data_IF_272537526255
#
_entry.id   IF_272537526255
#
_cell.length_a   1.000
_cell.length_b   1.000
_cell.length_c   1.000
_cell.angle_alpha   90.00
_cell.angle_beta   90.00
_cell.angle_gamma   90.00
#
_symmetry.space_group_name_H-M   'P 1'
#
loop_
_entity.id
_entity.type
_entity.pdbx_description
1 polymer ?
#
# COMPACT_ATOMS: atom_id res chain seq x y z
N UNK A 1 2.95 -9.89 -35.68
CA UNK A 1 3.36 -10.16 -33.94
C UNK A 1 2.71 -11.24 -33.54
N UNK A 2 3.53 -12.22 -33.31
CA UNK A 2 3.07 -13.78 -32.51
C UNK A 2 2.86 -13.24 -31.38
N UNK A 3 1.95 -13.62 -30.44
CA UNK A 3 1.64 -13.25 -29.29
C UNK A 3 2.37 -14.63 -28.71
N UNK A 4 3.32 -14.11 -27.51
CA UNK A 4 4.03 -15.04 -26.88
C UNK A 4 3.41 -15.87 -26.11
N UNK A 5 2.27 -16.99 -26.05
CA UNK A 5 1.91 -17.78 -25.15
C UNK A 5 2.38 -16.87 -23.53
N UNK A 6 1.38 -17.06 -22.75
CA UNK A 6 2.12 -16.58 -21.74
C UNK A 6 2.52 -17.70 -20.77
N UNK A 7 3.52 -18.05 -20.29
CA UNK A 7 4.19 -19.47 -20.35
C UNK A 7 3.44 -20.21 -19.28
N UNK A 8 3.30 -21.57 -19.75
CA UNK A 8 3.15 -22.40 -18.52
C UNK A 8 2.87 -23.04 -17.20
N UNK A 9 4.49 -22.24 -16.99
CA UNK A 9 5.18 -22.59 -15.65
C UNK A 9 4.66 -21.68 -14.43
N UNK A 10 3.18 -20.45 -14.62
CA UNK A 10 2.65 -20.56 -13.56
C UNK A 10 1.30 -21.05 -13.50
N UNK A 11 1.04 -22.36 -14.17
CA UNK A 11 -0.28 -22.74 -13.62
C UNK A 11 0.07 -23.74 -12.03
N UNK A 12 -1.38 -23.16 -11.53
CA UNK A 12 -1.18 -23.60 -9.94
C UNK A 12 -1.20 -25.18 -9.71
N UNK A 13 -0.59 -26.34 -10.31
CA UNK A 13 -1.38 -27.54 -10.25
C UNK A 13 -0.35 -28.37 -9.54
N UNK A 14 0.95 -27.97 -8.62
CA UNK A 14 1.46 -28.67 -8.03
C UNK A 14 1.56 -28.58 -6.25
N UNK A 15 1.23 -27.79 -5.62
CA UNK A 15 0.62 -27.67 -3.89
C UNK A 15 -0.07 -27.88 -3.44
N UNK A 16 -1.37 -28.33 -4.30
CA UNK A 16 -2.88 -28.63 -3.83
C UNK A 16 -3.45 -30.04 -3.98
N UNK A 17 -2.20 -30.84 -4.61
CA UNK A 17 -2.30 -32.23 -4.50
C UNK A 17 -1.82 -33.15 -3.31
N UNK A 18 -0.57 -32.12 -2.86
CA UNK A 18 -0.22 -33.50 -1.78
C UNK A 18 -0.87 -33.48 -0.21
N UNK A 19 -2.21 -32.32 -0.10
CA UNK A 19 -3.31 -31.59 0.64
C UNK A 19 -4.52 -32.62 1.33
N UNK A 20 -4.36 -33.76 -0.13
CA UNK A 20 -6.14 -34.39 0.05
C UNK A 20 -6.33 -35.43 -0.69
N UNK A 21 -4.98 -36.22 -0.63
CA UNK A 21 -4.94 -38.08 -0.54
C UNK A 21 -4.88 -38.91 0.84
N UNK A 22 -6.08 -38.64 1.20
CA UNK A 22 -6.48 -39.79 2.14
C UNK A 22 -7.78 -39.58 2.79
N UNK A 23 -8.71 -40.30 2.13
CA UNK A 23 -10.31 -40.43 2.62
C UNK A 23 -11.04 -40.86 1.83
N UNK A 24 -11.49 -42.00 1.34
CA UNK A 24 -12.74 -42.08 1.00
C UNK A 24 -13.90 -42.26 1.65
N UNK A 25 -14.75 -41.89 -0.04
CA UNK A 25 -16.09 -41.93 -0.05
C UNK A 25 -17.20 -42.06 1.43
N UNK A 26 -18.24 -40.49 1.84
CA UNK A 26 -19.29 -40.71 2.04
C UNK A 26 -20.24 -39.50 2.41
N UNK A 27 -21.23 -39.07 1.44
CA UNK A 27 -22.01 -37.99 1.63
C UNK A 27 -22.15 -37.05 2.45
N UNK A 28 -22.31 -35.87 2.60
CA UNK A 28 -23.05 -35.19 3.28
C UNK A 28 -22.28 -33.52 2.88
N UNK A 29 -23.00 -32.67 2.18
CA UNK A 29 -23.18 -31.05 2.07
C UNK A 29 -22.26 -30.63 3.17
N UNK A 30 -21.60 -30.47 3.47
CA UNK A 30 -20.69 -29.65 4.63
C UNK A 30 -20.15 -28.39 3.53
N UNK A 31 -20.49 -27.59 3.83
CA UNK A 31 -20.61 -25.99 3.19
C UNK A 31 -19.12 -26.06 2.90
N UNK A 32 -18.73 -26.03 1.57
CA UNK A 32 -17.22 -26.36 1.47
C UNK A 32 -16.24 -24.86 1.94
N UNK A 33 -15.36 -25.45 2.83
CA UNK A 33 -14.33 -24.35 3.10
C UNK A 33 -14.11 -23.63 2.04
N UNK A 34 -13.92 -21.88 2.30
CA UNK A 34 -13.10 -21.91 1.25
C UNK A 34 -11.24 -21.77 1.54
N UNK A 35 -10.53 -21.80 0.64
CA UNK A 35 -9.44 -22.25 0.57
C UNK A 35 -8.71 -20.94 1.08
N UNK A 36 -7.82 -20.54 1.84
CA UNK A 36 -6.96 -19.18 1.65
C UNK A 36 -6.42 -19.37 0.09
N UNK A 37 -6.67 -17.91 -0.39
CA UNK A 37 -5.88 -17.69 -1.50
C UNK A 37 -4.07 -16.71 -1.16
N UNK A 38 -2.99 -17.49 -2.15
CA UNK A 38 -1.98 -17.41 -1.52
C UNK A 38 -0.99 -16.61 -3.28
N UNK A 39 -2.17 -16.17 -4.19
CA UNK A 39 -1.29 -15.93 -4.67
C UNK A 39 -2.16 -14.03 -4.93
N UNK A 40 -1.10 -13.16 -4.87
CA UNK A 40 -1.54 -11.61 -4.47
C UNK A 40 -0.79 -10.41 -5.34
N UNK A 41 -1.43 -9.69 -5.97
CA UNK A 41 -1.14 -8.32 -6.33
C UNK A 41 -1.58 -7.44 -5.28
N UNK A 42 -0.73 -6.33 -4.48
CA UNK A 42 -1.08 -5.46 -4.30
C UNK A 42 -0.39 -4.23 -4.89
N UNK A 43 -1.28 -3.67 -5.66
CA UNK A 43 -0.68 -2.45 -6.65
C UNK A 43 -0.87 -0.84 -5.08
N UNK A 44 0.55 -1.02 -4.63
CA UNK A 44 1.09 -0.05 -3.37
C UNK A 44 0.61 0.97 -4.22
N UNK A 45 -0.40 2.62 -3.66
CA UNK A 45 -0.41 3.61 -4.05
C UNK A 45 0.58 4.68 -2.94
N UNK A 46 0.98 5.61 -3.00
CA UNK A 46 1.12 6.57 -1.94
C UNK A 46 0.32 7.20 -1.08
N UNK A 47 0.89 7.18 -0.04
CA UNK A 47 0.33 8.04 1.03
C UNK A 47 -1.11 7.20 1.27
N UNK A 48 -1.53 6.48 1.25
CA UNK A 48 -2.63 5.39 1.05
C UNK A 48 -2.74 4.17 2.36
N UNK A 49 -1.55 4.69 3.48
CA UNK A 49 -1.41 3.94 4.72
C UNK A 49 -0.91 2.49 4.21
N UNK A 50 -0.82 2.45 2.84
CA UNK A 50 -0.14 0.97 2.04
C UNK A 50 0.96 0.07 2.67
N UNK A 51 1.60 1.18 3.73
CA UNK A 51 3.05 0.42 4.48
C UNK A 51 1.75 -0.22 5.23
N UNK A 52 1.28 -0.44 6.35
CA UNK A 52 0.50 -1.15 6.75
C UNK A 52 0.21 -2.63 6.21
N UNK A 53 -0.82 -2.32 4.78
CA UNK A 53 -0.89 -3.49 4.01
C UNK A 53 0.31 -4.06 3.49
N UNK A 54 1.18 -3.62 3.44
CA UNK A 54 2.27 -4.07 3.01
C UNK A 54 3.20 -5.31 4.18
N UNK A 55 3.19 -4.40 5.35
CA UNK A 55 3.36 -5.22 6.62
C UNK A 55 2.34 -6.80 7.00
N UNK A 56 1.10 -6.22 6.58
CA UNK A 56 0.24 -7.46 6.90
C UNK A 56 0.41 -8.39 5.43
N UNK A 57 0.86 -7.99 4.18
CA UNK A 57 1.13 -9.14 3.14
C UNK A 57 2.44 -10.17 3.21
N UNK A 58 3.77 -9.17 3.95
CA UNK A 58 4.77 -9.55 4.38
C UNK A 58 4.50 -10.47 5.46
N UNK A 59 3.87 -10.87 6.66
CA UNK A 59 3.73 -11.44 7.39
C UNK A 59 3.16 -12.55 7.15
N UNK A 60 2.06 -12.63 6.09
CA UNK A 60 1.20 -13.60 5.67
C UNK A 60 2.32 -14.49 4.60
N UNK A 61 3.00 -13.89 3.72
CA UNK A 61 3.74 -14.55 2.84
C UNK A 61 4.87 -15.17 3.67
N UNK A 62 5.52 -15.01 4.90
CA UNK A 62 6.40 -15.64 5.98
C UNK A 62 6.16 -16.55 6.36
N UNK A 63 4.21 -16.26 6.77
CA UNK A 63 3.67 -17.57 7.64
C UNK A 63 3.56 -18.50 6.76
N UNK A 64 3.40 -18.61 5.37
CA UNK A 64 3.06 -19.65 3.83
C UNK A 64 4.33 -19.79 3.04
N UNK A 65 5.38 -19.21 3.27
CA UNK A 65 6.58 -19.29 2.90
C UNK A 65 6.29 -19.07 1.31
N UNK A 66 5.94 -18.09 1.14
CA UNK A 66 5.54 -17.58 -0.05
C UNK A 66 6.94 -16.66 -0.93
N UNK A 67 6.80 -16.85 -1.97
CA UNK A 67 7.55 -16.14 -3.06
C UNK A 67 7.08 -14.76 -3.37
N UNK A 68 8.26 -13.67 -2.63
CA UNK A 68 8.15 -12.48 -3.14
C UNK A 68 8.53 -12.07 -4.42
N UNK A 69 7.73 -11.13 -5.99
CA UNK A 69 8.94 -10.29 -6.03
C UNK A 69 9.19 -9.13 -5.79
N UNK A 70 10.30 -9.07 -5.53
CA UNK A 70 11.12 -7.67 -4.71
C UNK A 70 12.24 -7.12 -5.86
N UNK A 71 12.12 -5.78 -5.56
CA UNK A 71 13.13 -5.43 -6.47
C UNK A 71 14.69 -5.25 -5.79
N UNK A 72 15.26 -4.79 -6.83
CA UNK A 72 16.36 -4.85 -6.64
C UNK A 72 17.08 -3.85 -6.26
N UNK A 73 18.05 -3.87 -5.41
CA UNK A 73 18.90 -2.32 -4.86
C UNK A 73 18.00 -0.78 -4.06
N UNK A 74 16.47 -0.99 -4.81
CA UNK A 74 15.96 0.29 -3.75
C UNK A 74 14.80 -0.52 -3.26
N UNK A 75 13.84 0.22 -2.61
CA UNK A 75 12.28 -0.09 -2.04
C UNK A 75 11.22 0.12 -2.89
N UNK A 76 11.57 0.27 -3.68
CA UNK A 76 10.69 0.33 -5.10
C UNK A 76 11.18 -0.07 -6.50
N UNK A 77 10.06 0.03 -7.53
CA UNK A 77 10.12 -0.76 -9.04
C UNK A 77 10.94 0.44 -9.85
N UNK A 78 12.10 1.25 -9.43
CA UNK A 78 12.27 2.79 -10.21
C UNK A 78 11.35 3.07 -10.52
N UNK A 79 10.73 3.83 -9.75
CA UNK A 79 9.57 4.56 -9.90
C UNK A 79 10.26 6.05 -10.03
N UNK A 80 10.15 6.59 -10.83
CA UNK A 80 8.50 7.09 -11.38
C UNK A 80 8.22 6.21 -12.90
N UNK A 81 9.66 5.37 -13.32
CA UNK A 81 9.44 5.48 -14.18
C UNK A 81 8.16 3.93 -14.35
N UNK A 82 7.74 3.36 -15.77
CA UNK A 82 6.89 2.31 -15.63
C UNK A 82 7.68 1.41 -15.22
N UNK A 83 6.63 0.48 -14.08
CA UNK A 83 7.46 -1.18 -13.55
C UNK A 83 7.29 -2.10 -15.45
N UNK A 84 8.72 -2.84 -14.96
CA UNK A 84 9.24 -3.57 -15.84
C UNK A 84 9.55 -4.82 -15.44
N UNK A 85 9.67 -6.17 -15.61
CA UNK A 85 9.65 -6.96 -14.80
C UNK A 85 11.31 -7.20 -14.78
N UNK A 86 11.46 -6.87 -15.42
CA UNK A 86 13.26 -7.33 -15.21
C UNK A 86 14.05 -6.31 -14.22
N UNK A 87 13.20 -5.36 -13.49
CA UNK A 87 13.49 -4.98 -12.35
C UNK A 87 13.03 -5.60 -11.07
N UNK A 88 12.32 -6.88 -11.20
CA UNK A 88 12.51 -7.77 -9.94
C UNK A 88 13.68 -8.39 -9.89
N UNK A 89 14.27 -8.06 -8.65
CA UNK A 89 15.37 -9.18 -8.13
C UNK A 89 14.90 -10.44 -8.30
N UNK A 90 16.68 -11.13 -9.30
CA UNK A 90 16.95 -12.51 -9.52
C UNK A 90 15.72 -13.44 -10.55
N UNK A 91 15.01 -11.93 -11.52
CA UNK A 91 14.08 -11.84 -12.62
C UNK A 91 14.87 -13.32 -13.58
N UNK A 92 14.06 -13.99 -14.12
CA UNK A 92 14.18 -15.34 -15.01
C UNK A 92 13.02 -15.38 -16.26
N UNK A 93 13.21 -15.40 -16.96
CA UNK A 93 12.01 -15.82 -18.06
C UNK A 93 11.31 -17.30 -17.64
N UNK A 94 10.04 -16.69 -17.07
CA UNK A 94 9.35 -18.22 -16.62
C UNK A 94 8.93 -18.30 -15.80
N UNK A 95 9.64 -17.59 -14.76
CA UNK A 95 9.47 -17.40 -12.96
C UNK A 95 8.08 -16.36 -13.33
N UNK A 96 8.05 -17.25 -11.97
CA UNK A 96 6.56 -17.07 -11.39
C UNK A 96 6.92 -16.55 -9.65
N UNK A 97 5.66 -16.02 -9.39
CA UNK A 97 5.71 -15.31 -7.80
C UNK A 97 4.13 -15.03 -7.29
N UNK A 98 4.50 -15.38 -5.71
CA UNK A 98 3.17 -15.39 -5.23
C UNK A 98 2.88 -14.19 -4.85
N UNK A 99 3.43 -13.13 -4.69
CA UNK A 99 2.72 -11.40 -3.76
C UNK A 99 4.04 -10.64 -4.63
N UNK A 100 3.34 -9.47 -5.47
CA UNK A 100 3.96 -8.36 -5.55
C UNK A 100 3.27 -6.97 -4.70
N UNK A 101 3.97 -6.59 -4.02
CA UNK A 101 3.49 -5.42 -3.23
C UNK A 101 4.25 -3.69 -2.90
N UNK A 102 5.24 -3.90 -3.74
CA UNK A 102 5.97 -2.64 -3.58
C UNK A 102 5.86 -1.71 -4.40
N UNK A 103 5.95 -0.40 -4.34
CA UNK A 103 6.01 0.53 -4.98
C UNK A 103 6.61 0.21 -6.36
N UNK A 104 5.08 0.81 -7.49
CA UNK A 104 6.10 0.76 -8.88
C UNK A 104 5.06 2.09 -9.63
N UNK A 105 5.03 2.19 -10.98
CA UNK A 105 4.23 2.94 -11.81
C UNK A 105 3.47 1.98 -12.55
N UNK A 106 2.30 1.58 -11.96
CA UNK A 106 1.68 0.30 -12.72
C UNK A 106 1.83 -0.28 -14.36
N UNK A 107 1.70 -1.34 -14.56
CA UNK A 107 1.98 -1.59 -15.79
C UNK A 107 1.63 -3.59 -16.03
N UNK A 108 -0.40 -3.30 -16.17
CA UNK A 108 -0.43 -4.18 -16.06
C UNK A 108 0.08 -5.38 -16.48
N UNK A 109 0.08 -5.41 -17.87
CA UNK A 109 0.78 -6.34 -19.35
C UNK A 109 2.09 -6.86 -18.60
N UNK A 110 2.82 -6.20 -17.78
CA UNK A 110 3.97 -6.42 -17.19
C UNK A 110 4.32 -7.17 -16.09
N UNK A 111 3.05 -7.02 -15.18
CA UNK A 111 2.88 -7.54 -13.52
C UNK A 111 2.19 -9.01 -13.85
N UNK A 112 1.36 -9.04 -14.53
CA UNK A 112 0.68 -10.08 -14.87
C UNK A 112 1.39 -11.30 -15.25
N UNK A 113 2.84 -10.92 -16.45
CA UNK A 113 3.11 -12.23 -16.60
C UNK A 113 4.30 -12.69 -15.73
N UNK A 114 4.15 -12.07 -14.43
CA UNK A 114 4.39 -12.62 -12.80
C UNK A 114 4.19 -13.47 -12.52
N UNK A 115 2.88 -13.49 -12.56
CA UNK A 115 1.86 -13.93 -11.59
C UNK A 115 0.95 -15.03 -12.19
N UNK A 116 0.62 -16.04 -11.19
CA UNK A 116 -0.38 -17.17 -11.13
C UNK A 116 -1.57 -16.28 -12.20
N UNK A 117 -2.59 -17.17 -12.59
CA UNK A 117 -3.31 -16.61 -13.57
C UNK A 117 -4.80 -16.22 -12.52
N UNK A 118 -4.89 -17.54 -11.46
CA UNK A 118 -5.55 -17.12 -10.62
C UNK A 118 -4.95 -15.83 -9.07
N UNK A 119 -4.33 -15.25 -9.80
CA UNK A 119 -3.89 -14.26 -8.79
C UNK A 119 -5.15 -12.98 -8.47
N UNK A 120 -5.15 -12.96 -7.31
CA UNK A 120 -5.81 -11.75 -6.89
C UNK A 120 -5.21 -10.54 -6.97
N UNK A 121 -5.87 -9.39 -7.68
CA UNK A 121 -5.91 -8.04 -8.05
C UNK A 121 -5.83 -7.41 -6.86
N UNK A 122 -5.46 -6.22 -5.48
CA UNK A 122 -6.27 -5.58 -4.97
C UNK A 122 -5.06 -4.24 -4.72
N UNK A 123 -5.74 -2.88 -4.51
CA UNK A 123 -5.51 -1.93 -4.42
C UNK A 123 -5.88 -1.18 -3.58
N UNK A 124 -5.31 -0.09 -2.93
CA UNK A 124 -5.75 0.95 -2.29
C UNK A 124 -6.13 2.76 -2.82
N UNK A 125 -7.28 3.43 -2.29
CA UNK A 125 -7.33 4.77 -2.59
C UNK A 125 -7.40 5.64 -1.54
N UNK A 126 -7.44 6.81 -1.55
CA UNK A 126 -7.86 7.77 -0.29
C UNK A 126 -8.76 8.69 -0.86
N UNK A 127 -9.14 9.71 -0.12
CA UNK A 127 -9.51 11.04 -0.76
C UNK A 127 -8.74 11.94 -1.07
N UNK A 128 -8.90 12.62 -2.48
CA UNK A 128 -7.55 13.56 -3.28
C UNK A 128 -7.50 14.35 -2.57
N UNK A 129 -7.67 15.15 -1.63
CA UNK A 129 -7.95 15.92 -1.28
C UNK A 129 -7.12 15.71 0.23
N UNK A 130 -7.23 14.77 0.52
CA UNK A 130 -6.36 14.26 2.30
C UNK A 130 -5.18 13.88 1.18
N UNK A 131 -5.27 12.82 0.70
CA UNK A 131 -4.24 12.55 -0.41
C UNK A 131 -3.04 13.49 -0.69
N UNK A 132 -3.61 14.66 -1.18
CA UNK A 132 -2.51 15.60 -1.99
C UNK A 132 -2.01 17.00 -0.55
N UNK A 133 -2.80 17.02 0.69
CA UNK A 133 -2.15 17.14 1.60
C UNK A 133 -1.11 16.56 2.19
N UNK A 134 -1.18 14.93 2.39
CA UNK A 134 -0.38 14.29 2.92
C UNK A 134 0.82 13.96 1.89
N UNK A 135 0.73 14.24 0.59
CA UNK A 135 1.70 14.07 -0.27
C UNK A 135 2.78 15.11 -0.35
N UNK A 136 2.06 16.42 -0.77
CA UNK A 136 2.44 17.79 -0.71
C UNK A 136 3.57 17.90 0.76
N UNK A 137 3.07 17.75 2.11
CA UNK A 137 3.78 17.77 3.05
C UNK A 137 5.17 16.89 2.68
N UNK A 138 4.70 15.72 2.55
CA UNK A 138 6.13 14.47 2.99
C UNK A 138 6.99 14.99 2.00
N UNK A 139 6.46 15.07 0.43
CA UNK A 139 7.62 15.41 -0.50
C UNK A 139 7.71 16.78 -0.75
N UNK A 140 7.46 17.88 -0.38
CA UNK A 140 7.71 19.06 -1.10
C UNK A 140 9.39 19.47 -0.60
N UNK A 141 10.21 18.98 -0.25
CA UNK A 141 11.40 19.07 0.23
C UNK A 141 12.29 18.38 -0.62
N UNK A 142 12.14 17.16 -1.66
CA UNK A 142 12.33 16.84 -2.80
C UNK A 142 11.64 17.02 -4.06
N UNK A 143 10.77 17.86 -4.14
CA UNK A 143 10.13 18.90 -5.58
C UNK A 143 10.40 20.11 -5.52
N UNK A 144 11.46 20.21 -6.57
CA UNK A 144 12.43 21.88 -6.41
C UNK A 144 11.15 22.97 -7.08
N UNK A 145 9.96 22.65 -7.49
CA UNK A 145 9.04 23.50 -7.71
C UNK A 145 8.02 23.96 -6.32
N UNK A 146 8.58 23.45 -5.66
CA UNK A 146 7.84 23.72 -3.88
C UNK A 146 8.53 24.78 -3.48
N UNK A 147 9.84 24.93 -3.44
CA UNK A 147 11.06 25.55 -3.02
C UNK A 147 10.58 26.95 -3.35
N UNK A 148 10.07 27.61 -4.23
CA UNK A 148 9.70 28.70 -4.51
C UNK A 148 8.53 29.59 -3.63
N UNK A 149 7.67 28.33 -3.17
CA UNK A 149 6.02 28.57 -2.66
C UNK A 149 6.51 29.22 -1.37
N UNK A 150 6.27 30.34 -1.14
CA UNK A 150 6.44 31.76 -0.34
C UNK A 150 5.53 31.00 0.94
N UNK A 151 5.74 31.77 2.35
CA UNK A 151 4.85 31.89 3.23
C UNK A 151 4.87 30.40 4.16
N UNK A 152 4.23 30.59 5.72
CA UNK A 152 4.37 29.26 6.45
C UNK A 152 3.33 28.54 6.04
N UNK A 153 2.52 28.55 5.63
CA UNK A 153 1.59 27.75 5.32
C UNK A 153 1.46 27.64 3.35
N UNK A 154 2.79 26.68 2.77
CA UNK A 154 3.13 26.42 1.88
C UNK A 154 1.68 25.45 0.95
N UNK A 155 1.03 24.94 1.63
CA UNK A 155 0.11 24.20 0.76
C UNK A 155 -1.03 24.91 0.54
N UNK A 156 -1.99 26.31 1.15
CA UNK A 156 -2.31 27.06 0.89
C UNK A 156 -2.23 28.07 0.41
N UNK A 157 -0.97 28.38 -0.42
CA UNK A 157 -0.25 29.37 -1.46
C UNK A 157 -0.08 28.64 -2.44
N UNK A 158 0.24 27.41 -2.58
CA UNK A 158 0.61 26.55 -3.10
C UNK A 158 -1.15 25.93 -4.02
N UNK A 159 -2.31 26.18 -3.52
CA UNK A 159 -3.36 25.76 -3.54
C UNK A 159 -4.15 27.18 -4.30
N UNK A 160 -3.39 28.62 -3.84
CA UNK A 160 -4.28 29.73 -4.69
C UNK A 160 -3.93 30.17 -5.95
N UNK A 161 -2.82 29.25 -6.61
CA UNK A 161 -2.65 29.49 -7.71
C UNK A 161 -1.84 28.09 -8.33
N UNK A 162 -2.01 27.21 -8.58
CA UNK A 162 -1.50 25.72 -8.51
C UNK A 162 -0.20 25.85 -10.05
N UNK A 163 -0.98 26.34 -10.88
CA UNK A 163 -0.61 26.10 -12.47
C UNK A 163 0.39 27.48 -12.72
N UNK A 164 0.48 28.27 -11.64
CA UNK A 164 1.61 29.02 -11.27
C UNK A 164 2.83 28.27 -10.81
N UNK A 165 2.66 27.64 -10.09
CA UNK A 165 3.87 26.87 -9.15
C UNK A 165 4.14 25.52 -10.01
N UNK A 166 3.24 24.99 -10.79
CA UNK A 166 3.46 23.19 -11.61
C UNK A 166 3.71 23.32 -12.74
N UNK A 167 4.82 22.83 -13.29
CA UNK A 167 5.14 22.12 -14.63
C UNK A 167 5.28 20.36 -14.09
N UNK A 168 4.44 19.98 -14.90
CA UNK A 168 4.56 18.78 -15.55
C UNK A 168 5.60 17.96 -15.87
N UNK A 169 6.55 18.81 -16.45
CA UNK A 169 7.93 18.27 -16.75
C UNK A 169 8.74 18.33 -16.02
N UNK A 170 8.68 19.32 -14.39
CA UNK A 170 9.19 19.49 -13.42
C UNK A 170 9.85 18.08 -12.76
N UNK A 171 11.07 18.31 -12.14
CA UNK A 171 11.70 17.03 -11.25
C UNK A 171 10.88 16.39 -10.02
N UNK A 172 10.09 15.28 -10.06
CA UNK A 172 9.64 14.97 -9.23
C UNK A 172 7.76 15.46 -9.18
N UNK A 173 7.76 15.96 -10.26
CA UNK A 173 5.91 17.10 -10.13
C UNK A 173 4.87 15.90 -10.27
N UNK A 174 4.69 14.45 -10.65
CA UNK A 174 3.92 13.60 -10.33
C UNK A 174 3.60 13.54 -8.84
N UNK A 175 4.53 13.82 -7.93
CA UNK A 175 3.72 13.81 -6.30
C UNK A 175 2.78 14.85 -6.07
N UNK A 176 2.50 16.10 -6.99
CA UNK A 176 2.20 17.54 -6.85
C UNK A 176 0.70 17.17 -7.65
N UNK A 177 0.13 16.45 -8.35
CA UNK A 177 -1.20 16.42 -9.19
C UNK A 177 -1.84 14.77 -9.40
N UNK A 178 -2.79 14.13 -9.26
CA UNK A 178 -3.51 13.20 -9.33
C UNK A 178 -2.64 11.72 -9.20
N UNK A 179 -1.84 11.76 -8.28
CA UNK A 179 -0.78 11.00 -7.99
C UNK A 179 -1.44 9.47 -7.57
N UNK A 180 -2.32 9.20 -7.44
CA UNK A 180 -3.50 7.69 -7.25
C UNK A 180 -3.53 7.18 -9.24
N UNK A 181 -3.45 8.30 -9.90
CA UNK A 181 -3.86 7.91 -11.42
C UNK A 181 -2.26 7.68 -11.98
N UNK A 182 -1.64 8.63 -12.02
CA UNK A 182 -0.35 8.74 -12.05
C UNK A 182 0.53 6.55 -11.49
N UNK A 183 0.22 6.78 -9.99
CA UNK A 183 0.56 5.31 -9.90
C UNK A 183 0.05 4.29 -10.25
N UNK A 184 -1.43 4.09 -10.97
CA UNK A 184 -2.27 3.13 -11.39
C UNK A 184 -1.63 3.21 -13.04
N UNK A 185 -0.50 3.94 -13.54
CA UNK A 185 0.30 3.61 -14.97
C UNK A 185 -0.53 4.68 -15.82
N UNK A 186 -1.41 5.67 -15.45
CA UNK A 186 -1.93 6.59 -16.52
C UNK A 186 -1.38 8.32 -16.36
N UNK A 187 -1.67 8.77 -17.30
CA UNK A 187 -1.45 10.12 -17.65
C UNK A 187 -2.06 11.22 -16.34
N UNK A 188 -0.97 11.64 -15.83
CA UNK A 188 -1.97 12.41 -14.00
C UNK A 188 -2.22 13.96 -14.71
N UNK A 189 -1.43 14.40 -16.43
CA UNK A 189 -2.14 16.04 -16.66
C UNK A 189 -3.29 15.94 -17.51
N UNK A 190 -3.83 14.72 -17.88
CA UNK A 190 -4.50 14.52 -19.08
C UNK A 190 -5.54 15.22 -18.74
N UNK A 191 -6.72 15.95 -19.99
CA UNK A 191 -7.85 16.49 -19.54
C UNK A 191 -8.59 15.53 -19.20
N UNK A 192 -9.41 16.56 -17.80
CA UNK A 192 -10.00 15.14 -16.92
C UNK A 192 -11.70 15.46 -17.54
N UNK A 193 -11.83 16.02 -18.51
CA UNK A 193 -13.12 15.99 -19.38
C UNK A 193 -13.33 14.83 -20.74
N UNK A 194 -11.81 14.20 -20.81
CA UNK A 194 -11.40 13.53 -22.18
C UNK A 194 -12.50 11.97 -21.33
N UNK A 195 -13.32 11.48 -22.81
CA UNK A 195 -13.91 10.69 -22.66
C UNK A 195 -12.82 8.98 -21.91
N UNK A 196 -11.75 9.34 -21.83
CA UNK A 196 -10.68 8.31 -21.46
C UNK A 196 -10.58 8.40 -19.88
N UNK A 197 -11.01 8.96 -19.47
CA UNK A 197 -11.00 9.52 -18.07
C UNK A 197 -11.60 8.33 -17.74
N UNK A 198 -13.22 7.76 -18.12
CA UNK A 198 -14.15 6.97 -18.05
C UNK A 198 -13.81 5.59 -18.37
N UNK A 199 -13.02 5.77 -19.14
CA UNK A 199 -12.89 4.59 -20.08
C UNK A 199 -11.58 3.42 -19.10
N UNK A 200 -10.45 4.44 -18.64
CA UNK A 200 -9.14 4.07 -17.95
C UNK A 200 -10.00 3.72 -16.13
N UNK A 201 -10.86 4.59 -15.59
CA UNK A 201 -11.71 3.94 -14.40
C UNK A 201 -12.20 2.59 -14.53
N UNK A 202 -12.80 2.34 -16.02
CA UNK A 202 -13.66 0.84 -15.97
C UNK A 202 -12.79 -0.44 -16.24
N UNK A 203 -11.52 0.00 -16.71
CA UNK A 203 -10.40 -0.48 -17.19
C UNK A 203 -9.74 -1.15 -15.41
N UNK A 204 -9.20 -0.24 -14.90
CA UNK A 204 -9.16 -0.31 -13.34
C UNK A 204 -10.01 -1.73 -12.83
N UNK A 205 -11.51 -0.95 -12.97
CA UNK A 205 -12.58 -1.87 -12.11
C UNK A 205 -12.62 -3.31 -12.71
N UNK A 206 -12.28 -3.50 -13.90
CA UNK A 206 -12.23 -5.14 -14.65
C UNK A 206 -10.66 -5.73 -13.99
N UNK A 207 -9.62 -5.16 -13.80
CA UNK A 207 -8.67 -5.32 -13.12
C UNK A 207 -8.45 -5.74 -11.81
N UNK A 208 -9.66 -4.96 -11.16
CA UNK A 208 -9.04 -5.19 -9.55
C UNK A 208 -10.27 -5.57 -9.12
N UNK A 209 -9.93 -6.95 -8.12
CA UNK A 209 -10.74 -7.85 -7.47
C UNK A 209 -11.09 -7.43 -6.44
N UNK A 210 -10.59 -5.89 -5.60
CA UNK A 210 -10.99 -4.98 -4.76
C UNK A 210 -9.93 -4.17 -4.61
N UNK A 211 -10.41 -2.83 -4.86
CA UNK A 211 -10.13 -1.39 -4.00
C UNK A 211 -10.51 -0.93 -2.63
N UNK A 212 -9.83 -1.19 -2.18
CA UNK A 212 -9.87 -0.54 -0.72
C UNK A 212 -9.92 1.06 -0.57
N UNK A 213 -10.43 1.84 0.51
CA UNK A 213 -10.78 2.72 1.22
C UNK A 213 -9.96 2.94 1.88
N UNK A 214 -8.56 4.23 2.10
CA UNK A 214 -8.28 4.50 3.90
C UNK A 214 -9.38 5.78 4.41
N UNK A 215 -10.69 5.80 4.08
CA UNK A 215 -11.58 6.68 5.32
C UNK A 215 -12.37 5.50 5.73
N UNK A 216 -12.15 4.10 4.90
CA UNK A 216 -13.31 2.78 5.38
C UNK A 216 -11.70 1.28 5.75
N UNK A 217 -10.90 2.07 6.45
CA UNK A 217 -9.71 1.04 6.42
C UNK A 217 -10.11 -0.42 7.25
N UNK A 218 -10.91 -0.44 8.11
CA UNK A 218 -11.07 -1.56 8.72
C UNK A 218 -12.31 -2.44 7.91
N UNK A 219 -12.93 -1.83 7.29
CA UNK A 219 -13.87 -2.10 6.45
C UNK A 219 -13.51 -3.10 5.03
N UNK A 220 -12.31 -2.21 5.02
CA UNK A 220 -11.64 -2.61 3.55
C UNK A 220 -10.82 -3.93 4.01
N UNK A 221 -10.17 -4.08 5.20
CA UNK A 221 -9.58 -5.05 5.56
C UNK A 221 -10.32 -6.45 5.68
N UNK A 222 -11.64 -6.06 6.17
CA UNK A 222 -12.80 -7.13 6.71
C UNK A 222 -12.46 -7.44 4.99
N UNK A 223 -13.15 -6.40 4.08
CA UNK A 223 -13.74 -7.11 2.68
C UNK A 223 -11.94 -7.85 2.06
N UNK A 224 -10.84 -7.50 2.18
CA UNK A 224 -9.69 -8.38 1.86
C UNK A 224 -10.07 -9.67 2.68
N UNK A 225 -10.10 -9.73 3.55
CA UNK A 225 -10.14 -11.05 4.89
C UNK A 225 -11.23 -12.01 4.07
N UNK A 226 -11.68 -11.41 3.59
CA UNK A 226 -13.26 -12.39 3.53
C UNK A 226 -12.74 -12.66 1.92
N UNK A 227 -12.57 -11.68 1.07
CA UNK A 227 -12.18 -11.81 -0.56
C UNK A 227 -10.40 -13.12 -0.46
N UNK A 228 -10.15 -12.77 0.25
CA UNK A 228 -8.60 -14.06 0.18
C UNK A 228 -9.40 -15.70 1.06
N UNK A 229 -10.04 -15.29 1.82
CA UNK A 229 -10.46 -16.37 2.73
C UNK A 229 -9.45 -16.51 3.59
N UNK A 230 -9.07 -16.02 4.11
CA UNK A 230 -8.30 -15.48 5.12
C UNK A 230 -8.53 -15.34 6.80
N UNK A 231 -7.77 -15.35 7.71
CA UNK A 231 -8.48 -15.29 8.80
C UNK A 231 -8.34 -13.76 9.63
N UNK A 232 -8.45 -14.10 10.82
CA UNK A 232 -8.59 -12.27 11.46
C UNK A 232 -7.04 -12.30 12.06
N UNK A 233 -6.36 -13.08 12.55
CA UNK A 233 -5.09 -13.29 12.40
C UNK A 233 -3.64 -12.17 11.91
N UNK A 234 -4.51 -12.96 10.50
CA UNK A 234 -3.81 -12.58 9.42
C UNK A 234 -3.62 -11.14 8.60
N UNK A 235 -4.83 -10.19 8.75
CA UNK A 235 -4.96 -8.99 9.03
C UNK A 235 -4.93 -8.14 10.15
N UNK A 236 -4.75 -8.79 11.25
CA UNK A 236 -4.40 -7.60 12.39
C UNK A 236 -2.84 -6.52 12.41
N UNK A 237 -3.53 -5.32 12.91
CA UNK A 237 -2.29 -4.59 12.15
C UNK A 237 -2.00 -3.24 12.67
N UNK A 238 -0.95 -2.60 12.92
CA UNK A 238 -0.58 -1.43 13.43
C UNK A 238 -0.83 -0.38 12.78
N UNK A 239 -1.19 0.75 13.12
CA UNK A 239 -0.95 1.98 12.22
C UNK A 239 0.65 2.48 12.40
N UNK A 240 1.43 2.17 11.17
CA UNK A 240 2.81 2.43 11.02
C UNK A 240 2.61 3.41 9.93
N UNK A 241 3.86 4.27 10.18
CA UNK A 241 3.85 5.44 9.49
C UNK A 241 2.85 6.67 10.12
N UNK A 242 2.12 6.66 11.03
CA UNK A 242 1.28 8.15 11.48
C UNK A 242 2.20 8.99 11.66
N UNK A 243 2.02 9.95 10.78
CA UNK A 243 2.65 11.47 11.04
C UNK A 243 2.27 12.14 12.76
N UNK A 244 3.27 12.99 13.07
CA UNK A 244 2.70 13.43 14.15
C UNK A 244 1.86 15.09 14.25
N UNK A 245 0.48 15.14 15.18
CA UNK A 245 -0.92 15.87 14.43
C UNK A 245 -1.25 15.60 13.50
N UNK A 246 -1.25 14.27 13.00
CA UNK A 246 -2.28 13.88 12.15
C UNK A 246 -3.69 13.33 12.62
N UNK A 247 -3.64 13.75 13.79
CA UNK A 247 -5.69 13.21 14.05
C UNK A 247 -6.47 14.44 14.03
N UNK A 248 -6.01 15.26 12.99
CA UNK A 248 -6.94 16.54 12.45
C UNK A 248 -5.91 16.85 11.12
N UNK A 249 -6.98 16.89 10.01
CA UNK A 249 -6.33 17.56 9.20
C UNK A 249 -6.23 19.06 8.98
N UNK A 250 -5.36 19.93 8.49
CA UNK A 250 -5.34 20.94 8.81
C UNK A 250 -6.04 22.20 7.84
N UNK A 251 -6.61 21.32 6.44
CA UNK A 251 -7.76 21.54 5.41
C UNK A 251 -8.89 22.42 5.82
N UNK A 252 -8.84 23.63 5.87
CA UNK A 252 -10.05 24.39 5.96
C UNK A 252 -11.06 24.11 4.35
N UNK A 253 -12.83 24.08 4.65
CA UNK A 253 -13.50 23.44 3.86
C UNK A 253 -13.20 24.16 2.37
N UNK A 254 -12.23 24.91 2.36
CA UNK A 254 -12.10 26.10 0.71
C UNK A 254 -10.76 25.40 0.54
N UNK A 255 -9.75 24.67 1.70
CA UNK A 255 -8.90 24.32 0.96
C UNK A 255 -8.96 22.66 0.44
N UNK A 256 -9.53 22.15 0.76
CA UNK A 256 -10.20 20.55 0.57
C UNK A 256 -11.03 20.75 -0.62
N UNK A 257 -11.78 22.22 -1.08
CA UNK A 257 -12.63 22.08 -2.42
C UNK A 257 -11.12 22.36 -3.54
N UNK A 258 -10.64 23.51 -3.12
CA UNK A 258 -9.26 23.45 -3.89
C UNK A 258 -8.58 22.26 -4.36
N UNK A 259 -8.17 21.94 -3.04
CA UNK A 259 -7.15 20.41 -3.20
C UNK A 259 -8.35 19.57 -4.59
N UNK A 260 -8.82 19.20 -4.00
CA UNK A 260 -10.27 18.25 -5.30
C UNK A 260 -10.65 18.61 -6.37
N UNK A 261 -10.29 20.10 -6.53
CA UNK A 261 -10.37 20.68 -8.40
C UNK A 261 -9.17 20.04 -8.86
N UNK A 262 -8.02 20.89 -8.30
CA UNK A 262 -6.53 20.72 -8.51
C UNK A 262 -6.84 19.10 -8.66
N UNK A 263 -6.78 17.97 -8.10
CA UNK A 263 -6.85 16.87 -8.33
C UNK A 263 -7.44 16.07 -9.01
N UNK A 264 -8.63 16.61 -10.28
CA UNK A 264 -10.12 16.03 -10.90
C UNK A 264 -9.94 14.81 -11.19
N UNK A 265 -8.81 14.10 -11.81
CA UNK A 265 -8.90 12.56 -12.17
C UNK A 265 -8.95 11.46 -11.06
N UNK A 266 -8.07 12.32 -9.71
CA UNK A 266 -8.18 11.45 -8.24
C UNK A 266 -9.65 11.57 -8.24
N UNK A 267 -9.99 12.34 -8.21
CA UNK A 267 -11.46 13.04 -7.69
C UNK A 267 -12.37 11.76 -8.36
N UNK A 268 -12.84 11.98 -9.84
CA UNK A 268 -13.48 11.02 -10.59
C UNK A 268 -13.65 9.55 -10.00
N UNK A 269 -11.94 8.92 -10.18
CA UNK A 269 -11.57 7.84 -9.58
C UNK A 269 -12.03 7.10 -8.28
N UNK A 270 -12.04 7.99 -7.42
CA UNK A 270 -12.42 7.72 -5.84
C UNK A 270 -13.71 7.95 -5.89
N UNK A 271 -14.94 9.04 -6.41
CA UNK A 271 -15.83 8.79 -6.71
C UNK A 271 -16.84 7.39 -6.92
N UNK A 272 -15.76 6.92 -8.22
CA UNK A 272 -16.21 5.98 -8.95
C UNK A 272 -15.87 4.43 -7.55
N UNK A 273 -15.03 4.27 -7.05
CA UNK A 273 -14.46 3.15 -6.13
C UNK A 273 -15.68 3.32 -5.05
N UNK A 274 -15.80 4.67 -4.41
CA UNK A 274 -16.48 5.03 -3.10
C UNK A 274 -17.86 3.92 -3.65
N UNK A 275 -18.29 4.60 -4.71
CA UNK A 275 -19.73 3.54 -5.00
C UNK A 275 -19.69 2.13 -5.15
N UNK A 276 -18.48 1.54 -5.67
CA UNK A 276 -18.16 0.35 -5.94
C UNK A 276 -17.93 -0.28 -4.66
N UNK A 277 -17.07 0.56 -3.89
CA UNK A 277 -17.13 -0.47 -1.95
C UNK A 277 -17.87 -0.59 -1.46
N UNK A 278 -19.04 0.76 -0.96
CA UNK A 278 -20.05 0.52 -0.47
C UNK A 278 -21.22 -0.66 -1.47
N UNK A 279 -21.24 -0.78 -2.57
CA UNK A 279 -22.26 -1.88 -2.77
C UNK A 279 -21.22 -3.14 -2.61
N UNK A 280 -19.92 -3.28 -2.59
CA UNK A 280 -18.99 -4.06 -1.69
C UNK A 280 -19.57 -4.86 -0.20
N UNK A 281 -19.52 -3.78 0.77
CA UNK A 281 -19.97 -3.89 2.14
C UNK A 281 -21.28 -4.46 2.11
N UNK A 282 -22.11 -3.77 1.32
CA UNK A 282 -23.68 -3.97 1.27
C UNK A 282 -23.79 -5.41 0.74
N UNK A 283 -23.61 -5.87 0.10
CA UNK A 283 -23.41 -7.52 -0.61
C UNK A 283 -22.51 -8.27 0.27
N UNK A 284 -21.34 -8.03 1.44
CA UNK A 284 -20.48 -8.96 2.21
C UNK A 284 -21.87 -8.94 3.41
N UNK A 285 -22.56 -8.00 3.99
CA UNK A 285 -23.95 -7.57 5.11
C UNK A 285 -23.19 -6.24 5.87
N UNK A 286 -24.40 -5.31 6.15
CA UNK A 286 -23.56 -4.24 6.77
C UNK A 286 -23.72 -4.31 8.22
N UNK A 287 -24.82 -5.38 8.69
CA UNK A 287 -24.91 -6.07 10.32
C UNK A 287 -23.12 -7.09 10.32
N UNK A 288 -22.93 -7.76 9.54
CA UNK A 288 -21.68 -8.80 9.69
C UNK A 288 -20.46 -8.06 9.31
N UNK A 289 -20.54 -7.00 8.79
CA UNK A 289 -19.27 -5.74 8.72
C UNK A 289 -19.41 -5.41 10.13
N UNK A 290 -20.23 -4.35 10.91
CA UNK A 290 -20.19 -4.02 12.03
C UNK A 290 -19.95 -5.01 13.15
N UNK A 291 -20.36 -6.13 13.12
CA UNK A 291 -19.83 -7.23 13.92
C UNK A 291 -17.63 -7.45 13.82
N UNK A 292 -17.32 -8.07 12.40
CA UNK A 292 -16.60 -8.06 11.88
C UNK A 292 -14.95 -7.06 12.07
N UNK A 293 -15.78 -5.62 12.06
CA UNK A 293 -14.72 -4.24 12.25
C UNK A 293 -14.38 -4.43 14.00
N UNK A 294 -15.70 -4.14 14.36
CA UNK A 294 -16.04 -4.58 16.01
C UNK A 294 -15.03 -5.52 16.37
N UNK A 295 -14.56 -6.80 16.59
CA UNK A 295 -13.97 -7.93 16.17
C UNK A 295 -12.67 -7.40 15.85
N UNK A 296 -12.47 -7.14 14.72
CA UNK A 296 -10.51 -6.65 14.37
C UNK A 296 -10.35 -5.73 15.36
N UNK A 297 -10.89 -4.86 15.39
CA UNK A 297 -10.40 -3.71 16.87
C UNK A 297 -10.34 -4.04 18.19
N UNK A 298 -11.37 -4.81 18.57
CA UNK A 298 -10.56 -5.54 19.83
C UNK A 298 -9.62 -6.48 20.12
N UNK A 299 -8.81 -7.14 19.00
CA UNK A 299 -8.24 -8.24 18.34
C UNK A 299 -7.35 -7.01 18.14
N UNK A 300 -6.92 -6.19 17.54
CA UNK A 300 -6.15 -4.81 17.26
C UNK A 300 -5.67 -4.31 18.91
N UNK A 301 -6.72 -4.06 19.28
CA UNK A 301 -6.51 -3.08 20.72
C UNK A 301 -5.79 -4.44 21.87
N UNK A 302 -6.03 -5.49 21.45
CA UNK A 302 -5.68 -6.63 22.80
C UNK A 302 -3.98 -6.83 21.85
N UNK A 303 -3.51 -6.64 21.07
CA UNK A 303 -2.43 -7.00 20.35
C UNK A 303 -1.15 -5.57 20.66
N UNK A 304 -2.08 -4.71 21.09
CA UNK A 304 -1.30 -3.71 20.94
C UNK A 304 -0.71 -3.52 22.58
N UNK A 305 -1.44 -3.64 23.33
CA UNK A 305 -1.54 -4.07 25.14
C UNK A 305 -0.90 -5.54 25.07
N UNK A 306 -0.05 -6.18 24.33
CA UNK A 306 0.79 -7.02 24.42
C UNK A 306 2.49 -6.69 24.30
N UNK A 307 2.40 -5.85 22.57
CA UNK A 307 2.98 -5.24 21.87
C UNK A 307 4.10 -4.14 21.86
N UNK A 308 3.23 -3.38 22.63
CA UNK A 308 3.56 -1.48 22.44
C UNK A 308 3.65 -1.45 23.96
N UNK A 309 5.39 -0.44 24.51
CA UNK A 309 5.37 -0.35 25.29
C UNK A 309 5.17 1.02 25.56
N UNK A 310 3.92 1.50 26.59
CA UNK A 310 3.06 2.76 26.63
C UNK A 310 2.15 2.33 26.02
N UNK A 311 1.60 1.77 24.88
CA UNK A 311 0.56 1.63 24.13
C UNK A 311 -0.42 2.46 23.00
N UNK A 312 1.26 3.14 22.96
CA UNK A 312 1.25 4.40 22.10
C UNK A 312 2.44 4.66 21.12
N UNK A 313 1.96 5.67 19.94
CA UNK A 313 3.59 5.77 18.97
C UNK A 313 4.07 6.66 19.59
N UNK A 314 5.38 7.14 19.34
CA UNK A 314 6.48 7.93 20.19
C UNK A 314 6.83 8.43 18.60
N UNK A 315 7.45 9.55 19.04
CA UNK A 315 8.53 10.30 18.19
C UNK A 315 10.12 9.74 17.44
N UNK A 316 10.17 10.05 16.84
CA UNK A 316 11.43 8.95 16.25
C UNK A 316 12.62 9.12 17.11
N UNK A 317 13.09 10.03 17.89
CA UNK A 317 13.91 10.19 18.36
C UNK A 317 14.25 9.40 19.83
N UNK A 318 12.52 9.12 20.27
CA UNK A 318 12.23 8.52 21.44
C UNK A 318 12.33 6.61 21.47
N UNK A 319 12.39 6.38 19.95
CA UNK A 319 12.66 4.94 19.80
C UNK A 319 14.06 4.76 20.20
N UNK A 320 13.58 3.60 21.22
CA UNK A 320 15.18 2.60 21.90
C UNK A 320 15.91 1.98 21.28
N UNK A 321 14.97 1.31 19.89
CA UNK A 321 15.91 0.67 19.03
C UNK A 321 16.07 1.23 17.60
N UNK A 322 17.06 1.02 17.40
CA UNK A 322 17.74 1.92 15.52
C UNK A 322 16.53 0.95 14.39
N UNK A 323 17.15 -0.28 14.95
CA UNK A 323 16.08 -1.47 13.89
C UNK A 323 14.70 -1.16 13.72
N UNK A 324 13.76 -0.23 14.39
CA UNK A 324 12.45 0.20 14.67
C UNK A 324 11.93 1.79 14.35
N UNK A 325 12.85 2.23 14.39
CA UNK A 325 13.16 3.50 13.43
C UNK A 325 12.41 3.80 12.27
N UNK A 326 11.53 3.90 11.99
CA UNK A 326 10.80 4.67 10.78
C UNK A 326 11.68 5.62 10.02
N UNK A 327 11.40 5.16 8.43
CA UNK A 327 12.38 6.80 7.54
C UNK A 327 12.05 8.02 7.67
N UNK A 328 12.74 9.09 7.94
CA UNK A 328 12.09 10.17 7.81
C UNK A 328 12.50 10.79 6.50
N UNK A 329 11.54 11.91 5.74
CA UNK A 329 11.56 12.49 5.03
C UNK A 329 12.48 13.87 5.22
N UNK A 330 13.09 14.24 4.16
CA UNK A 330 14.79 15.27 4.24
C UNK A 330 14.08 16.77 4.82
N UNK A 331 14.62 17.27 6.16
CA UNK A 331 14.22 18.35 6.66
C UNK A 331 13.13 18.22 7.51
N UNK A 332 12.37 16.95 7.65
CA UNK A 332 11.70 16.64 8.81
C UNK A 332 11.54 15.38 9.36
N UNK A 333 11.11 15.55 11.28
CA UNK A 333 10.98 14.18 11.98
C UNK A 333 9.89 14.56 12.30
N UNK A 334 8.46 13.93 11.67
CA UNK A 334 7.21 13.87 12.24
C UNK A 334 7.09 12.49 11.90
N UNK A 335 7.28 11.46 11.28
CA UNK A 335 6.59 10.07 11.49
C UNK A 335 7.07 9.58 12.37
N UNK A 336 6.00 8.79 13.03
CA UNK A 336 5.70 8.24 14.54
C UNK A 336 6.14 6.96 14.40
N UNK A 337 6.51 6.59 15.19
CA UNK A 337 7.26 4.97 15.62
C UNK A 337 6.62 4.14 16.72
N UNK A 338 7.13 3.20 17.18
CA UNK A 338 6.41 2.27 18.29
C UNK A 338 7.70 1.81 19.38
N UNK A 339 8.18 1.73 20.53
CA UNK A 339 8.91 1.04 21.12
C UNK A 339 7.89 -0.51 21.57
N UNK A 340 9.22 -1.89 21.58
CA UNK A 340 8.32 -2.81 21.39
C UNK A 340 8.40 -3.11 23.06
N UNK A 341 7.29 -3.45 23.56
CA UNK A 341 7.59 -4.14 25.27
C UNK A 341 8.31 -4.89 25.49
N UNK A 342 9.28 -4.31 26.74
CA UNK A 342 10.03 -5.30 26.70
C UNK A 342 9.92 -6.82 27.63
N UNK A 343 9.00 -7.22 28.00
CA UNK A 343 8.71 -8.24 28.55
C UNK A 343 7.43 -9.01 27.46
N UNK A 344 7.64 -9.42 26.53
CA UNK A 344 6.43 -10.21 25.70
C UNK A 344 6.24 -11.87 26.18
N UNK A 345 5.45 -12.17 26.32
CA UNK A 345 5.41 -13.75 26.11
C UNK A 345 5.91 -14.51 24.64
N UNK A 346 6.62 -15.56 25.49
CA UNK A 346 7.64 -16.61 24.18
C UNK A 346 6.46 -16.38 22.79
N UNK A 347 4.92 -16.78 23.18
CA UNK A 347 3.86 -16.85 21.79
C UNK A 347 3.85 -16.07 20.75
N UNK A 348 3.84 -14.34 21.02
CA UNK A 348 3.50 -13.32 20.29
C UNK A 348 5.00 -12.51 20.29
N UNK A 349 6.17 -12.70 20.79
CA UNK A 349 7.34 -12.16 21.11
C UNK A 349 7.64 -11.86 19.26
N UNK A 350 7.41 -13.16 18.58
CA UNK A 350 8.24 -12.64 16.66
C UNK A 350 6.98 -12.25 16.05
N UNK A 351 6.20 -12.04 16.73
CA UNK A 351 4.54 -11.45 15.79
C UNK A 351 4.66 -10.09 15.97
N UNK A 352 4.49 -9.56 17.07
CA UNK A 352 4.77 -8.04 17.86
C UNK A 352 5.92 -7.21 17.23
N UNK A 353 7.00 -8.49 16.99
CA UNK A 353 8.51 -7.75 16.41
C UNK A 353 8.00 -7.12 14.60
N UNK A 354 7.80 -8.36 14.04
CA UNK A 354 6.75 -8.23 12.77
C UNK A 354 5.74 -6.97 12.60
N UNK A 355 4.64 -6.80 13.41
CA UNK A 355 4.14 -5.75 13.68
C UNK A 355 4.63 -4.49 13.66
N UNK A 356 5.45 -4.29 14.01
CA UNK A 356 6.15 -2.93 14.48
C UNK A 356 7.44 -2.81 13.63
N UNK A 357 7.71 -3.74 12.94
CA UNK A 357 9.11 -3.58 11.88
C UNK A 357 8.60 -2.79 10.86
N UNK A 358 8.89 -1.43 10.76
CA UNK A 358 9.23 -0.58 9.66
C UNK A 358 9.36 -1.27 8.33
N UNK A 359 8.57 -0.57 6.81
CA UNK A 359 8.73 -1.04 5.63
C UNK A 359 10.01 -1.69 5.00
N UNK A 360 11.18 -0.72 5.39
CA UNK A 360 12.71 -0.27 4.68
C UNK A 360 13.28 -1.88 5.31
N UNK A 361 12.99 -1.83 7.01
CA UNK A 361 13.46 -2.59 7.74
C UNK A 361 13.18 -4.34 7.32
N UNK A 362 11.55 -4.31 7.03
CA UNK A 362 10.99 -5.66 6.93
C UNK A 362 11.30 -6.09 5.41
N UNK A 363 11.68 -5.09 4.75
CA UNK A 363 12.42 -5.51 3.16
C UNK A 363 13.83 -6.02 3.42
N UNK A 364 14.87 -5.32 3.96
CA UNK A 364 15.90 -5.84 4.12
C UNK A 364 15.91 -7.55 5.08
N UNK A 365 14.88 -7.35 6.03
CA UNK A 365 14.61 -8.74 6.38
C UNK A 365 14.25 -9.97 5.41
N UNK A 366 13.82 -9.47 4.79
CA UNK A 366 12.99 -10.62 3.60
C UNK A 366 14.23 -10.92 2.20
N UNK A 367 15.41 -10.03 2.84
CA UNK A 367 16.42 -10.18 2.00
C UNK A 367 16.73 -9.51 0.52
N UNK A 368 15.86 -8.24 0.36
CA UNK A 368 16.06 -6.77 -0.48
C UNK A 368 16.95 -6.28 -0.19
N UNK A 369 18.36 -6.14 -1.12
CA UNK A 369 19.48 -5.24 -0.71
C UNK A 369 19.08 -3.33 -1.30
N UNK A 370 18.77 -3.18 -0.63
CA UNK A 370 18.82 -1.53 -0.59
C UNK A 370 19.55 -1.21 -0.35
N UNK A 371 20.67 -1.17 -1.15
CA UNK A 371 22.18 -0.19 -0.85
C UNK A 371 21.74 0.91 -1.55
N UNK A 372 21.13 1.64 -2.58
CA UNK A 372 20.33 2.53 -3.01
C UNK A 372 19.56 3.49 -2.18
N UNK A 373 18.79 2.85 -1.72
CA UNK A 373 18.17 3.39 -0.54
C UNK A 373 18.82 4.06 0.35
N UNK A 374 19.95 2.92 1.59
CA UNK A 374 20.82 3.40 2.58
C UNK A 374 21.79 4.24 1.72
N UNK A 375 22.12 4.19 0.70
CA UNK A 375 23.22 5.33 0.35
C UNK A 375 22.36 6.62 0.22
N UNK A 376 21.14 6.92 -0.05
CA UNK A 376 20.38 8.05 -0.24
C UNK A 376 20.22 8.41 0.90
N UNK A 377 20.07 7.32 1.95
CA UNK A 377 19.74 7.59 3.31
C UNK A 377 20.84 8.32 4.38
N UNK A 378 22.47 7.93 3.65
CA UNK A 378 23.52 8.41 4.03
C UNK A 378 23.97 9.83 3.65
N UNK A 379 23.80 10.02 2.55
CA UNK A 379 24.17 10.96 2.09
C UNK A 379 23.03 12.28 1.90
N UNK A 380 21.70 12.16 2.83
CA UNK A 380 21.39 12.75 3.67
C UNK A 380 21.62 13.26 4.59
N UNK A 381 21.80 12.25 5.53
CA UNK A 381 22.43 12.54 6.69
C UNK A 381 24.12 13.43 6.92
N UNK A 382 24.79 13.52 6.16
CA UNK A 382 25.97 13.66 5.47
C UNK A 382 25.96 15.51 5.21
N UNK A 383 25.15 15.41 4.06
CA UNK A 383 24.87 17.10 3.64
C UNK A 383 24.20 18.17 4.79
N UNK A 384 23.78 17.04 6.19
CA UNK A 384 22.87 17.87 7.45
C UNK A 384 21.86 19.22 6.73
N UNK A 385 21.43 18.54 5.70
CA UNK A 385 19.92 18.99 5.36
C UNK A 385 18.54 18.87 6.18
#
# INVERSE_FOLDING_TARGET
MTEIPIPYSCSSYRTQARLSASGNSSQGSAGEKCLPKLNIMFMKTHKTASSTILNILFRFGEKHHLKFAFPNGRSDFYYPSFFDRSQVKDYQPGICFNIICNHMRFQYEEVRKLLPADTIFVTVLRDPAYLFESSFRYFWGIIPLTWKVLGDDKLAEFLRDPWHYYDPNGFNAHYLQNLLFFDLGYDNNMDPNSPLVEQYIREIDARFNLVMLLEFFDESLVLLKDLLCWELEDILYFKLNARKGSSVSRLTKELYQKATVWNLLDAKLYQYFNTTFWHKVEAYGTARMAKDVARLNEENEKMKSVCIDGGRPVDANSIEESAMQPWQPVGEKFILGYNLKKRINKKHRKLCRKMLTPEIQYLSDLGVNLWITKLWGWVRMFLKW
#
